data_IF_678744854293
#
_entry.id   IF_678744854293
#
_cell.length_a   1.000
_cell.length_b   1.000
_cell.length_c   1.000
_cell.angle_alpha   90.00
_cell.angle_beta   90.00
_cell.angle_gamma   90.00
#
_symmetry.space_group_name_H-M   'P 1'
#
loop_
_entity.id
_entity.type
_entity.pdbx_description
1 polymer ?
#
# COMPACT_ATOMS: atom_id res chain seq x y z
N UNK A 1 -12.67 7.36 13.45
CA UNK A 1 -13.80 7.02 12.49
C UNK A 1 -13.66 7.98 11.11
N UNK A 2 -13.72 7.45 10.06
CA UNK A 2 -14.07 8.59 9.02
C UNK A 2 -14.76 7.55 7.64
N UNK A 3 -16.00 7.81 7.65
CA UNK A 3 -17.34 7.18 6.71
C UNK A 3 -16.99 8.18 5.12
N UNK A 4 -16.43 7.47 4.12
CA UNK A 4 -15.96 7.86 2.75
C UNK A 4 -17.05 7.09 1.83
N UNK A 5 -17.32 7.38 1.22
CA UNK A 5 -18.10 7.04 -0.48
C UNK A 5 -17.42 6.70 -1.15
N UNK A 6 -17.57 4.86 -1.27
CA UNK A 6 -16.67 4.40 -2.31
C UNK A 6 -16.33 4.77 -3.38
N UNK A 7 -16.82 5.90 -4.01
CA UNK A 7 -16.69 5.86 -5.36
C UNK A 7 -16.42 7.31 -5.68
N UNK A 8 -17.44 8.40 -4.78
CA UNK A 8 -16.91 9.89 -4.49
C UNK A 8 -16.94 10.24 -3.64
N UNK A 9 -15.34 9.72 -2.84
CA UNK A 9 -15.02 10.11 -1.80
C UNK A 9 -15.38 11.92 -1.30
N UNK A 10 -15.84 12.09 -0.44
CA UNK A 10 -15.90 13.32 0.51
C UNK A 10 -14.57 14.44 0.01
N UNK A 11 -14.33 15.54 -0.56
CA UNK A 11 -13.20 16.07 -0.28
C UNK A 11 -13.02 16.42 1.19
N UNK A 12 -14.19 16.90 2.13
CA UNK A 12 -13.35 16.97 3.53
C UNK A 12 -13.05 16.23 4.07
N UNK A 13 -13.70 15.07 3.86
CA UNK A 13 -13.29 13.75 4.65
C UNK A 13 -11.37 13.39 4.10
N UNK A 14 -10.94 13.76 2.92
CA UNK A 14 -10.15 13.48 2.05
C UNK A 14 -8.93 14.45 2.98
N UNK A 15 -9.48 15.71 3.21
CA UNK A 15 -8.56 17.06 3.44
C UNK A 15 -8.02 16.68 5.10
N UNK A 16 -9.56 15.70 5.85
CA UNK A 16 -9.07 15.62 7.25
C UNK A 16 -7.38 14.49 7.09
N UNK A 17 -7.99 13.65 6.38
CA UNK A 17 -6.76 12.13 6.63
C UNK A 17 -5.66 12.88 6.06
N UNK A 18 -5.74 13.84 4.84
CA UNK A 18 -4.32 13.87 4.69
C UNK A 18 -3.37 14.98 5.62
N UNK A 19 -4.03 15.88 6.40
CA UNK A 19 -3.41 16.72 7.31
C UNK A 19 -3.67 15.93 8.53
N UNK A 20 -3.75 14.85 9.27
CA UNK A 20 -3.49 13.46 10.13
C UNK A 20 -2.43 13.08 9.79
N UNK A 21 -2.10 12.59 8.09
CA UNK A 21 -1.13 11.76 7.83
C UNK A 21 0.58 13.06 7.59
N UNK A 22 -0.08 14.19 7.54
CA UNK A 22 1.36 15.01 7.12
C UNK A 22 1.81 15.75 8.89
N UNK A 23 0.79 16.34 9.85
CA UNK A 23 0.51 16.93 10.63
C UNK A 23 1.21 16.11 11.83
N UNK A 24 0.68 15.31 11.90
CA UNK A 24 0.30 14.12 12.92
C UNK A 24 1.21 12.74 12.85
N UNK A 25 1.81 12.83 11.67
CA UNK A 25 2.87 11.86 11.59
C UNK A 25 1.60 10.34 11.74
N UNK A 26 0.45 10.26 11.59
CA UNK A 26 -0.57 9.28 11.75
C UNK A 26 -0.50 7.81 10.81
N UNK A 27 -0.97 7.05 11.67
CA UNK A 27 -0.86 5.56 10.98
C UNK A 27 -2.54 5.51 10.75
N UNK A 28 -3.17 4.94 10.10
CA UNK A 28 -4.83 5.14 9.01
C UNK A 28 -4.51 3.50 8.81
N UNK A 29 -5.83 3.35 8.68
CA UNK A 29 -6.74 1.89 8.05
C UNK A 29 -7.00 2.14 6.92
N UNK A 30 -7.38 2.21 5.51
CA UNK A 30 -7.85 2.32 4.96
C UNK A 30 -7.88 1.17 3.58
N UNK A 31 -9.27 1.41 2.91
CA UNK A 31 -9.74 0.74 1.90
C UNK A 31 -8.51 0.66 0.45
N UNK A 32 -8.50 -0.41 -0.21
CA UNK A 32 -7.78 -0.69 -1.15
C UNK A 32 -8.79 -1.89 -1.99
N UNK A 33 -7.80 -1.73 -3.19
CA UNK A 33 -8.88 -2.76 -4.42
C UNK A 33 -8.52 -4.45 -4.49
N UNK A 34 -8.08 -4.69 -3.21
CA UNK A 34 -7.70 -6.16 -3.03
C UNK A 34 -8.01 -5.70 -1.38
N UNK A 35 -7.53 -5.32 -0.26
CA UNK A 35 -8.03 -5.51 1.17
C UNK A 35 -7.57 -4.46 1.84
N UNK A 36 -8.11 -4.42 3.11
CA UNK A 36 -7.86 -3.28 3.93
C UNK A 36 -6.12 -2.89 4.53
N UNK A 37 -5.78 -1.84 4.13
CA UNK A 37 -4.58 -1.66 4.56
C UNK A 37 -3.92 -0.79 5.76
N UNK A 38 -2.90 -1.09 6.19
CA UNK A 38 -2.46 0.44 6.78
C UNK A 38 -1.63 1.08 6.57
N UNK A 39 -1.36 2.06 6.94
CA UNK A 39 -0.61 3.21 6.47
C UNK A 39 -0.58 3.85 6.82
N UNK A 40 1.20 4.87 6.38
CA UNK A 40 1.74 6.33 6.93
C UNK A 40 2.31 6.94 5.55
N UNK A 41 2.44 8.21 5.61
CA UNK A 41 3.10 9.02 4.53
C UNK A 41 4.76 7.71 4.06
N UNK A 42 5.04 8.10 3.30
CA UNK A 42 6.47 8.04 3.22
C UNK A 42 7.64 8.12 3.70
N UNK A 43 7.44 9.70 4.46
CA UNK A 43 8.61 9.93 5.21
C UNK A 43 8.14 10.09 6.71
N UNK A 44 7.34 9.10 6.97
CA UNK A 44 6.69 8.61 8.38
C UNK A 44 7.84 8.52 9.47
N UNK A 45 7.92 8.92 10.34
CA UNK A 45 8.85 8.89 11.57
C UNK A 45 8.40 7.46 12.14
N UNK A 46 7.43 7.25 12.61
CA UNK A 46 6.96 6.09 13.09
C UNK A 46 6.48 5.13 13.17
N UNK A 47 5.77 5.50 11.56
CA UNK A 47 4.80 4.42 10.88
C UNK A 47 5.52 2.98 10.95
N UNK A 48 6.37 2.85 10.20
CA UNK A 48 7.03 1.40 10.18
C UNK A 48 7.60 0.48 11.02
N UNK A 49 7.48 0.83 12.40
CA UNK A 49 7.97 0.27 13.59
C UNK A 49 6.07 -0.37 14.05
N UNK A 50 5.76 1.20 13.97
CA UNK A 50 3.91 0.60 14.55
C UNK A 50 3.42 -0.31 13.76
N UNK A 51 3.35 -0.22 12.22
CA UNK A 51 3.25 -1.64 11.15
C UNK A 51 3.46 -3.04 12.01
N UNK A 52 4.95 -2.94 11.94
CA UNK A 52 5.78 -4.02 12.22
C UNK A 52 4.74 -4.48 13.41
N UNK A 53 4.76 -3.93 14.80
CA UNK A 53 3.74 -4.23 16.37
C UNK A 53 2.83 -4.50 15.96
N UNK A 54 2.22 -3.63 15.03
CA UNK A 54 0.30 -4.74 15.19
C UNK A 54 0.68 -5.93 14.14
N UNK A 55 0.87 -5.75 13.39
CA UNK A 55 1.12 -7.37 12.76
C UNK A 55 2.15 -7.89 13.10
N UNK A 56 3.29 -8.00 13.78
CA UNK A 56 4.17 -8.74 14.29
C UNK A 56 5.36 -9.53 13.49
N UNK A 57 5.65 -8.12 12.50
CA UNK A 57 6.26 -8.42 11.28
C UNK A 57 7.88 -8.58 11.95
N UNK A 58 8.82 -8.52 11.47
CA UNK A 58 10.34 -9.02 11.28
C UNK A 58 10.89 -7.54 10.38
N UNK A 59 12.38 -7.36 10.84
CA UNK A 59 12.95 -6.63 10.28
C UNK A 59 13.08 -6.89 8.81
N UNK A 60 13.06 -7.69 7.96
CA UNK A 60 12.80 -8.62 6.40
C UNK A 60 11.54 -8.25 6.02
N UNK A 61 10.60 -7.84 7.01
CA UNK A 61 9.10 -7.54 6.05
C UNK A 61 9.03 -6.44 4.77
N UNK A 62 8.75 -6.98 3.51
CA UNK A 62 8.67 -5.60 2.74
C UNK A 62 7.72 -4.80 2.42
N UNK A 63 7.44 -3.82 2.75
CA UNK A 63 6.34 -2.54 2.87
C UNK A 63 6.37 -2.74 1.16
N UNK A 64 5.12 -1.99 1.13
CA UNK A 64 4.41 -1.65 -0.08
C UNK A 64 4.33 -0.26 -0.54
N UNK A 65 5.17 0.65 -1.11
CA UNK A 65 4.60 2.16 -1.29
C UNK A 65 3.69 1.92 -2.66
N UNK A 66 2.19 2.75 -1.89
CA UNK A 66 1.27 2.85 -2.55
C UNK A 66 1.21 4.34 -3.38
N UNK A 67 1.08 4.13 -4.70
CA UNK A 67 1.46 5.25 -5.35
C UNK A 67 0.32 5.59 -6.40
N UNK A 68 -0.06 6.96 -6.75
CA UNK A 68 -0.98 7.69 -7.18
C UNK A 68 -1.34 7.15 -8.63
N UNK A 69 0.10 7.45 -9.56
CA UNK A 69 0.68 7.04 -11.10
C UNK A 69 1.36 6.79 -10.69
N UNK A 70 1.59 5.83 -12.40
CA UNK A 70 3.16 5.75 -13.27
C UNK A 70 4.25 6.47 -12.76
N UNK A 71 4.03 7.94 -12.74
CA UNK A 71 5.34 8.58 -12.47
C UNK A 71 5.47 8.84 -11.36
N UNK A 72 4.91 8.36 -10.49
CA UNK A 72 5.00 8.70 -9.18
C UNK A 72 6.18 7.45 -8.67
N UNK A 73 5.44 6.11 -9.26
CA UNK A 73 5.98 4.82 -9.32
C UNK A 73 7.56 4.65 -9.44
N UNK A 74 7.63 5.38 -10.79
CA UNK A 74 8.75 5.42 -11.75
C UNK A 74 9.84 6.08 -10.91
N UNK A 75 9.63 7.09 -9.85
CA UNK A 75 10.55 7.33 -9.10
C UNK A 75 11.42 6.87 -8.50
N UNK A 76 10.34 5.87 -8.15
CA UNK A 76 10.86 5.08 -6.48
C UNK A 76 12.08 3.91 -7.28
N UNK A 77 11.25 3.32 -7.86
CA UNK A 77 12.16 2.39 -8.56
C UNK A 77 13.30 2.42 -9.74
N UNK A 78 13.68 0.89 -10.17
CA UNK A 78 14.82 1.27 -11.32
C UNK A 78 13.83 0.49 -11.87
N UNK A 79 13.41 0.81 -13.45
CA UNK A 79 12.83 0.04 -14.34
C UNK A 79 13.56 -0.04 -15.84
N UNK A 80 13.72 -1.28 -16.04
CA UNK A 80 14.15 -1.36 -17.76
C UNK A 80 12.97 -1.27 -18.27
N UNK A 81 13.08 -1.30 -19.76
CA UNK A 81 11.84 -0.83 -21.47
C UNK A 81 11.18 -2.36 -20.98
N UNK A 82 11.52 -3.36 -20.54
CA UNK A 82 10.47 -4.53 -20.57
C UNK A 82 9.84 -4.30 -19.38
N UNK A 83 10.23 -4.09 -18.28
CA UNK A 83 9.39 -4.00 -16.56
C UNK A 83 8.96 -2.55 -17.27
N UNK A 84 8.79 -1.40 -17.70
CA UNK A 84 8.42 0.11 -17.95
C UNK A 84 6.99 -0.40 -18.86
N UNK A 85 6.93 -1.22 -19.64
CA UNK A 85 5.84 -1.79 -20.45
C UNK A 85 4.72 -2.86 -19.78
N UNK A 86 5.55 -3.64 -18.98
CA UNK A 86 4.60 -4.68 -18.80
C UNK A 86 3.65 -3.98 -17.17
N UNK A 87 4.18 -3.57 -16.42
CA UNK A 87 4.31 -2.80 -15.16
C UNK A 87 2.58 -1.82 -16.15
N UNK A 88 3.00 -1.17 -16.43
CA UNK A 88 2.34 0.12 -17.38
C UNK A 88 0.94 -0.20 -18.12
N UNK A 89 1.03 -1.70 -18.40
CA UNK A 89 -0.16 -2.29 -18.66
C UNK A 89 -0.59 -2.94 -17.79
N UNK A 90 -0.12 -3.36 -16.85
CA UNK A 90 -1.20 -3.46 -15.66
C UNK A 90 -1.57 -2.93 -15.10
N UNK A 91 -1.51 -1.87 -14.80
CA UNK A 91 -1.68 -0.31 -13.72
C UNK A 91 -2.72 0.58 -13.99
N UNK A 92 -3.72 0.63 -13.27
CA UNK A 92 -4.01 0.61 -11.85
C UNK A 92 -4.75 -0.64 -11.86
N UNK A 93 -4.05 -1.39 -10.67
CA UNK A 93 -4.79 -3.12 -10.54
C UNK A 93 -4.26 -3.71 -9.00
N UNK A 94 -4.76 -4.84 -9.22
CA UNK A 94 -4.17 -5.49 -7.67
C UNK A 94 -3.03 -6.11 -7.93
N UNK A 95 -1.76 -5.68 -8.16
CA UNK A 95 -0.81 -6.18 -8.11
C UNK A 95 0.46 -5.38 -7.44
N UNK A 96 1.57 -6.24 -7.00
CA UNK A 96 2.86 -5.63 -5.87
C UNK A 96 3.66 -6.13 -6.66
N UNK A 97 5.04 -5.14 -7.60
CA UNK A 97 5.90 -5.35 -8.08
C UNK A 97 7.25 -4.81 -7.26
N UNK A 98 7.67 -6.24 -7.06
CA UNK A 98 9.31 -5.83 -6.39
C UNK A 98 10.33 -5.22 -7.14
N UNK A 99 10.84 -4.31 -7.16
CA UNK A 99 12.13 -3.72 -7.67
C UNK A 99 13.08 -3.28 -7.29
N UNK A 100 14.27 -2.96 -7.53
CA UNK A 100 15.87 -2.70 -6.68
C UNK A 100 14.89 -1.17 -6.64
N UNK A 101 14.83 -0.52 -5.15
CA UNK A 101 14.75 0.84 -4.84
C UNK A 101 15.63 1.89 -5.23
N UNK A 102 15.13 3.54 -5.82
CA UNK A 102 16.04 4.74 -5.93
C UNK A 102 16.69 5.02 -4.56
N UNK A 103 17.57 6.35 -4.79
CA UNK A 103 17.14 7.27 -3.71
C UNK A 103 16.23 7.65 -3.26
N UNK A 104 15.29 7.77 -3.77
CA UNK A 104 14.16 8.50 -3.26
C UNK A 104 13.27 8.01 -2.62
N UNK A 105 13.90 6.36 -2.06
CA UNK A 105 13.18 6.00 -0.53
C UNK A 105 13.96 5.80 0.11
N UNK A 106 13.42 5.71 1.32
CA UNK A 106 14.35 6.10 2.39
C UNK A 106 15.20 4.50 2.60
N UNK A 107 15.99 4.51 3.52
CA UNK A 107 17.03 3.28 3.24
C UNK A 107 16.52 2.14 4.23
N UNK A 108 16.05 2.80 5.25
CA UNK A 108 15.25 1.78 6.47
C UNK A 108 13.61 0.97 5.83
N UNK A 109 13.25 1.79 4.52
CA UNK A 109 12.10 0.74 3.58
C UNK A 109 12.45 -0.31 2.69
N UNK A 110 13.89 -0.25 2.78
CA UNK A 110 14.46 -1.26 1.63
C UNK A 110 14.47 -2.61 2.61
N UNK A 111 14.25 -3.44 1.24
CA UNK A 111 14.88 -5.18 1.70
C UNK A 111 15.87 -4.92 2.08
N UNK A 112 16.81 -5.55 3.68
CA UNK A 112 18.30 -5.55 3.89
C UNK A 112 19.30 -5.95 2.85
N UNK A 113 18.90 -6.77 2.49
CA UNK A 113 20.10 -7.44 1.70
C UNK A 113 19.39 -7.37 0.21
N UNK A 114 18.35 -7.26 -0.18
CA UNK A 114 18.09 -6.99 -2.22
C UNK A 114 18.00 -5.55 -2.39
N UNK A 115 17.91 -4.99 -1.29
CA UNK A 115 17.59 -3.19 -1.65
C UNK A 115 16.45 -3.41 -3.10
N UNK A 116 15.52 -3.87 -2.73
CA UNK A 116 14.55 -3.85 -3.01
C UNK A 116 13.04 -3.28 -2.59
N UNK A 117 12.25 -2.54 -3.00
CA UNK A 117 11.20 -2.30 -2.67
C UNK A 117 9.87 -3.30 -3.43
N UNK A 118 8.55 -3.16 -2.49
CA UNK A 118 7.13 -3.36 -3.00
C UNK A 118 6.74 -2.19 -3.69
N UNK A 119 5.74 -1.60 -5.10
CA UNK A 119 5.41 -0.74 -5.56
C UNK A 119 3.95 -0.68 -5.84
N UNK A 120 2.99 -0.60 -6.05
CA UNK A 120 1.56 -0.47 -6.69
C UNK A 120 0.86 0.57 -6.58
N UNK A 121 -0.08 0.26 -7.49
CA UNK A 121 -0.72 1.43 -8.26
C UNK A 121 -2.18 0.92 -8.04
N UNK A 122 -3.29 1.04 -6.66
CA UNK A 122 -4.26 0.47 -6.39
C UNK A 122 -5.56 1.20 -7.56
N UNK A 123 -6.39 0.63 -8.30
CA UNK A 123 -7.70 0.92 -8.44
C UNK A 123 -8.35 0.90 -7.57
N UNK A 124 -8.84 2.34 -6.85
CA UNK A 124 -9.40 2.48 -6.20
C UNK A 124 -9.70 3.81 -5.71
N UNK A 125 -11.23 4.47 -5.72
CA UNK A 125 -11.32 6.31 -5.64
C UNK A 125 -10.98 6.72 -4.43
N UNK A 126 -11.10 6.38 -3.37
CA UNK A 126 -10.71 6.79 -2.42
C UNK A 126 -9.10 6.94 -2.00
N UNK A 127 -8.19 5.74 -2.47
CA UNK A 127 -7.31 5.95 -2.43
C UNK A 127 -6.32 7.10 -3.42
N UNK A 128 -6.74 6.94 -4.58
CA UNK A 128 -6.44 8.06 -6.07
C UNK A 128 -6.89 9.23 -5.02
N UNK A 129 -7.84 9.79 -4.51
CA UNK A 129 -7.89 10.87 -4.50
C UNK A 129 -7.18 11.32 -3.17
N UNK A 130 -6.76 10.63 -2.01
CA UNK A 130 -5.98 10.50 -0.76
C UNK A 130 -4.51 10.52 -1.44
N UNK A 131 -4.08 9.87 -2.62
CA UNK A 131 -2.78 9.98 -2.80
C UNK A 131 -2.38 11.62 -3.82
N UNK A 132 -3.59 11.94 -4.41
CA UNK A 132 -3.50 13.00 -5.00
C UNK A 132 -3.19 14.13 -4.51
N UNK A 133 -4.65 14.26 -3.30
CA UNK A 133 -3.74 15.22 -2.07
C UNK A 133 -2.91 15.54 -0.89
N UNK A 134 -2.29 14.26 -0.74
CA UNK A 134 -1.42 13.53 -0.05
C UNK A 134 -0.04 14.22 -0.61
N UNK A 135 0.18 13.92 -1.86
CA UNK A 135 1.71 14.57 -3.13
C UNK A 135 2.22 13.94 -2.90
N UNK A 136 2.37 12.60 -1.71
CA UNK A 136 3.45 11.51 -1.79
C UNK A 136 3.19 10.01 -2.17
N UNK A 137 3.87 9.01 -2.14
CA UNK A 137 3.70 7.47 -1.57
C UNK A 137 2.71 7.05 -0.26
N UNK A 138 2.35 6.04 -0.17
CA UNK A 138 2.18 6.05 1.17
C UNK A 138 2.46 4.39 1.61
N UNK A 139 3.47 4.73 2.37
CA UNK A 139 4.03 3.43 3.03
C UNK A 139 2.75 2.38 3.37
N UNK A 140 2.88 1.35 3.14
CA UNK A 140 1.40 0.06 3.21
C UNK A 140 2.00 -1.12 3.59
N UNK A 141 0.81 -1.69 4.34
CA UNK A 141 0.78 -3.23 4.53
C UNK A 141 -0.39 -3.95 4.66
N UNK A 142 -0.60 -4.52 4.14
CA UNK A 142 -2.11 -5.56 4.27
C UNK A 142 -2.44 -5.45 5.58
N UNK A 143 -3.86 -5.18 6.21
CA UNK A 143 -4.20 -5.33 7.73
C UNK A 143 -4.69 -6.46 7.79
N UNK A 144 -3.43 -7.66 7.98
CA UNK A 144 -3.36 -8.77 8.46
C UNK A 144 -2.92 -9.24 9.89
N UNK A 145 -4.02 -9.74 10.99
CA UNK A 145 -3.82 -9.35 12.21
C UNK A 145 -3.02 -11.18 12.12
N UNK A 146 -1.92 -10.84 13.61
CA UNK A 146 -1.33 -11.84 14.02
C UNK A 146 -2.36 -13.22 14.15
N UNK A 147 -2.24 -14.25 13.50
CA UNK A 147 -2.52 -15.16 13.57
C UNK A 147 -3.93 -15.60 13.32
N UNK A 148 -4.43 -14.49 12.45
CA UNK A 148 -5.17 -14.13 11.61
C UNK A 148 -5.34 -14.86 9.96
N UNK A 149 -6.11 -15.23 9.08
CA UNK A 149 -6.17 -16.53 7.99
C UNK A 149 -5.93 -15.53 7.07
N UNK A 150 -7.27 -14.75 7.41
CA UNK A 150 -7.40 -13.54 6.59
C UNK A 150 -7.59 -12.24 6.84
N UNK A 151 -7.14 -10.90 5.65
CA UNK A 151 -7.38 -9.43 6.07
C UNK A 151 -8.74 -9.59 6.81
N UNK A 152 -8.59 -8.16 7.39
CA UNK A 152 -9.75 -7.52 8.03
C UNK A 152 -10.44 -6.90 6.77
N UNK A 153 -11.89 -6.92 6.71
CA UNK A 153 -13.31 -6.74 5.62
C UNK A 153 -13.61 -5.78 5.86
N UNK A 154 -13.75 -5.00 7.14
CA UNK A 154 -14.74 -3.74 7.57
C UNK A 154 -14.50 -2.97 7.94
N UNK A 155 -14.47 -2.33 7.58
CA UNK A 155 -13.87 -0.76 8.89
C UNK A 155 -14.35 -0.46 10.23
N UNK A 156 -15.80 -0.46 10.40
CA UNK A 156 -16.08 -1.06 11.27
C UNK A 156 -15.43 -1.89 12.40
N UNK A 157 -15.19 -3.05 12.29
CA UNK A 157 -14.79 -3.84 12.90
C UNK A 157 -13.42 -3.50 13.49
N UNK A 158 -12.82 -3.13 12.34
CA UNK A 158 -11.02 -2.65 12.10
C UNK A 158 -11.00 -1.36 13.55
N UNK A 159 -12.10 -0.21 13.48
CA UNK A 159 -12.24 0.68 14.55
C UNK A 159 -12.37 -0.01 15.55
N UNK A 160 -13.13 -0.85 15.65
CA UNK A 160 -13.55 -1.68 16.88
C UNK A 160 -12.33 -2.37 17.75
N UNK A 161 -11.37 -2.97 17.09
CA UNK A 161 -10.06 -3.45 17.41
C UNK A 161 -9.12 -3.11 17.83
N UNK A 162 -8.66 -1.85 16.46
CA UNK A 162 -7.41 -1.35 16.50
C UNK A 162 -7.52 0.70 16.46
N UNK A 163 -9.10 0.92 16.90
CA UNK A 163 -9.27 2.63 17.35
C UNK A 163 -8.86 2.75 18.08
N UNK A 164 -7.94 2.06 19.09
CA UNK A 164 -7.18 2.66 20.05
C UNK A 164 -5.45 2.27 19.80
N UNK A 165 -5.32 2.06 18.54
CA UNK A 165 -3.58 2.06 18.46
C UNK A 165 -3.46 2.37 17.20
N UNK A 166 -4.05 2.77 16.40
CA UNK A 166 -4.64 3.42 15.38
C UNK A 166 -5.22 4.76 15.04
N UNK A 167 -4.03 6.13 14.03
CA UNK A 167 -5.39 7.64 14.44
C UNK A 167 -6.27 7.60 13.88
N UNK A 168 -6.69 7.06 12.86
CA UNK A 168 -7.67 6.90 11.78
C UNK A 168 -8.03 5.35 11.36
N UNK A 169 -9.60 5.47 10.72
CA UNK A 169 -9.77 4.38 10.13
C UNK A 169 -10.72 4.86 9.32
N UNK A 170 -10.53 4.54 7.68
CA UNK A 170 -11.45 5.06 6.74
C UNK A 170 -12.19 3.80 6.00
N UNK A 171 -13.61 4.15 6.47
CA UNK A 171 -14.66 3.55 5.91
C UNK A 171 -15.26 3.70 4.68
N UNK A 172 -14.90 3.28 3.85
CA UNK A 172 -16.01 3.21 2.10
C UNK A 172 -17.02 1.63 2.64
N UNK A 173 -16.83 0.84 3.07
CA UNK A 173 -17.73 -0.06 2.68
C UNK A 173 -16.85 -1.89 2.73
N UNK A 174 -16.90 -2.83 2.45
CA UNK A 174 -15.78 -3.87 2.62
C UNK A 174 -14.80 -4.27 1.91
N UNK A 175 -14.53 -4.70 2.10
CA UNK A 175 -12.64 -4.90 1.05
C UNK A 175 -12.98 -6.56 0.95
N UNK A 176 -11.91 -7.00 -0.19
CA UNK A 176 -11.91 -8.47 -0.34
C UNK A 176 -11.14 -9.04 0.86
N UNK A 177 -11.28 -10.42 0.76
CA UNK A 177 -9.63 -10.95 1.42
C UNK A 177 -8.79 -11.61 0.81
N UNK A 178 -8.74 -11.56 -0.43
CA UNK A 178 -7.55 -11.75 -1.30
C UNK A 178 -6.44 -10.48 -1.68
N UNK A 179 -5.50 -10.84 -1.24
CA UNK A 179 -3.93 -9.98 -1.49
C UNK A 179 -3.58 -9.91 -2.71
N UNK A 180 -2.99 -9.01 -2.87
CA UNK A 180 -2.21 -8.63 -4.38
C UNK A 180 -1.40 -9.64 -5.04
N UNK A 181 -1.65 -9.77 -5.99
CA UNK A 181 0.14 -10.53 -6.91
C UNK A 181 0.98 -10.12 -6.88
N UNK A 182 2.25 -10.68 -6.66
CA UNK A 182 2.76 -10.57 -6.40
C UNK A 182 3.97 -10.80 -7.68
N UNK A 183 4.58 -9.98 -8.16
CA UNK A 183 6.00 -10.26 -9.25
C UNK A 183 7.19 -9.58 -8.96
N UNK A 184 7.77 -10.35 -8.62
CA UNK A 184 9.65 -9.92 -8.68
C UNK A 184 10.31 -9.76 -9.92
N UNK A 185 10.65 -8.34 -9.92
CA UNK A 185 11.56 -8.39 -10.96
C UNK A 185 13.14 -8.02 -10.73
N UNK A 186 13.38 -8.44 -9.74
CA UNK A 186 14.63 -7.86 -9.16
C UNK A 186 15.36 -8.70 -9.79
N UNK A 187 15.49 -9.97 -10.54
CA UNK A 187 16.45 -10.48 -10.84
C UNK A 187 16.30 -10.33 -12.85
N UNK A 188 16.04 -9.57 -13.20
CA UNK A 188 15.50 -8.75 -14.23
C UNK A 188 14.62 -9.68 -15.32
N UNK A 189 13.99 -10.75 -15.12
CA UNK A 189 12.76 -11.19 -15.55
C UNK A 189 11.74 -11.23 -14.29
N UNK A 190 10.61 -11.18 -14.80
CA UNK A 190 9.34 -11.19 -14.29
C UNK A 190 8.91 -12.67 -13.56
N UNK A 191 8.71 -13.21 -11.98
CA UNK A 191 8.29 -13.80 -11.54
C UNK A 191 7.64 -13.83 -11.07
N UNK A 192 6.22 -14.49 -10.69
CA UNK A 192 5.22 -14.68 -9.99
C UNK A 192 5.43 -15.08 -8.68
N UNK A 193 5.38 -14.59 -7.99
CA UNK A 193 5.89 -14.96 -6.27
C UNK A 193 4.61 -15.27 -5.13
N UNK A 194 3.30 -14.53 -5.94
CA UNK A 194 2.33 -14.83 -5.40
C UNK A 194 1.03 -14.83 -6.03
N UNK A 195 0.29 -15.64 -6.62
CA UNK A 195 -0.62 -15.67 -7.37
C UNK A 195 -1.96 -14.68 -5.95
N UNK A 196 -2.37 -13.86 -6.45
CA UNK A 196 -3.81 -13.61 -5.75
C UNK A 196 -4.88 -12.47 -6.84
N UNK A 197 -5.27 -11.29 -6.30
CA UNK A 197 -6.50 -10.86 -6.54
C UNK A 197 -6.36 -10.48 -8.32
N UNK A 198 -4.72 -10.22 -8.45
CA UNK A 198 -4.46 -9.68 -10.16
C UNK A 198 -3.90 -11.03 -11.26
N UNK A 199 -4.53 -10.77 -12.23
CA UNK A 199 -4.44 -11.64 -13.11
C UNK A 199 -2.95 -11.95 -13.25
N UNK A 200 -1.97 -13.00 -13.02
CA UNK A 200 -0.61 -13.40 -13.19
C UNK A 200 -0.40 -14.03 -14.42
N UNK A 201 -1.47 -13.77 -15.34
CA UNK A 201 -0.79 -14.56 -17.03
C UNK A 201 0.15 -13.48 -17.40
N UNK A 202 -0.29 -12.06 -17.70
CA UNK A 202 0.93 -11.32 -18.37
C UNK A 202 1.89 -11.66 -17.72
N UNK A 203 2.65 -11.83 -17.01
CA UNK A 203 3.43 -11.64 -16.08
C UNK A 203 4.48 -13.57 -15.94
N UNK A 204 3.69 -14.22 -16.35
CA UNK A 204 4.09 -15.64 -16.84
C UNK A 204 4.77 -15.92 -18.10
#
# INVERSE_FOLDING_TARGET
YIELHPTDPQPRAIAQTVALLRDEDALIAYPTDSCYALGARLSSVTGPERIRQIRHLDAKHDFTLVCSDFHQLGALVHLDNSAFRAIKAATPGAYTFILPATKEVPKRLHHPKKKTVGVRIPHHPVVRELLRELGEPLLSSTLLLPGAEEPMTDGWQINDELGHVIDAVLDSGECGTEPTTVVDFSSGAPEVVRVGAGDPSPFE
#
